data_IF_163996851317
#
_entry.id   IF_163996851317
#
_cell.length_a   1.000
_cell.length_b   1.000
_cell.length_c   1.000
_cell.angle_alpha   90.00
_cell.angle_beta   90.00
_cell.angle_gamma   90.00
#
_symmetry.space_group_name_H-M   'P 1'
#
loop_
_entity.id
_entity.type
_entity.pdbx_description
1 polymer ?
#
# COMPACT_ATOMS: atom_id res chain seq x y z
N UNK A 1 16.90 1.58 -10.23
CA UNK A 1 15.94 1.80 -9.82
C UNK A 1 14.57 1.26 -10.69
N UNK A 2 14.33 0.34 -10.41
CA UNK A 2 12.84 0.11 -11.16
C UNK A 2 11.35 0.40 -10.36
N UNK A 3 10.59 1.69 -10.19
CA UNK A 3 9.95 2.43 -9.51
C UNK A 3 8.37 1.80 -9.86
N UNK A 4 7.29 1.09 -9.42
CA UNK A 4 6.37 0.25 -9.56
C UNK A 4 5.29 1.32 -9.22
N UNK A 5 4.34 1.83 -9.88
CA UNK A 5 3.06 2.39 -9.51
C UNK A 5 1.80 2.43 -9.93
N UNK A 6 1.16 1.91 -8.31
CA UNK A 6 -0.24 1.01 -8.61
C UNK A 6 -1.49 2.47 -7.81
N UNK A 7 -2.12 2.67 -8.11
CA UNK A 7 -3.46 3.43 -8.02
C UNK A 7 -4.30 2.20 -7.46
N UNK A 8 -4.85 2.72 -6.11
CA UNK A 8 -5.98 1.57 -5.97
C UNK A 8 -7.47 2.23 -6.45
N UNK A 9 -7.89 1.40 -6.07
CA UNK A 9 -9.95 1.41 -6.38
C UNK A 9 -10.21 1.83 -5.13
N UNK A 10 -11.65 2.36 -4.90
CA UNK A 10 -12.11 2.60 -3.60
C UNK A 10 -12.73 1.58 -2.92
N UNK A 11 -12.71 0.49 -3.50
CA UNK A 11 -13.23 -0.70 -2.87
C UNK A 11 -12.18 -1.40 -2.36
N UNK A 12 -11.18 -1.14 -3.01
CA UNK A 12 -9.50 -2.32 -1.90
C UNK A 12 -9.18 -1.73 -0.80
N UNK A 13 -9.25 -2.67 -0.12
CA UNK A 13 -8.63 -2.48 1.07
C UNK A 13 -6.80 -1.84 0.55
N UNK A 14 -6.26 -1.20 0.80
CA UNK A 14 -4.65 -0.69 1.03
C UNK A 14 -3.82 -1.72 1.35
N UNK A 15 -4.13 -2.04 2.40
CA UNK A 15 -3.29 -3.62 2.74
C UNK A 15 -3.44 -4.91 1.81
N UNK A 16 -4.27 -5.07 1.26
CA UNK A 16 -4.57 -5.97 -0.06
C UNK A 16 -3.87 -5.60 -1.59
N UNK A 17 -4.05 -4.23 -1.61
CA UNK A 17 -3.56 -3.94 -2.91
C UNK A 17 -1.88 -3.57 -2.63
N UNK A 18 -1.25 -2.97 -1.60
CA UNK A 18 0.25 -3.70 -1.25
C UNK A 18 0.66 -4.64 -1.57
N UNK A 19 0.10 -5.71 -0.91
CA UNK A 19 0.80 -7.48 -0.77
C UNK A 19 0.39 -7.65 -2.50
N UNK A 20 -0.55 -7.68 -3.04
CA UNK A 20 -0.72 -7.79 -4.69
C UNK A 20 0.23 -7.01 -5.32
N UNK A 21 0.48 -5.99 -4.91
CA UNK A 21 1.77 -5.24 -5.59
C UNK A 21 2.92 -5.54 -5.78
N UNK A 22 3.52 -5.96 -4.39
CA UNK A 22 4.41 -6.58 -4.25
C UNK A 22 5.05 -8.04 -4.61
N UNK A 23 3.47 -8.72 -4.86
CA UNK A 23 3.58 -10.04 -5.05
C UNK A 23 3.67 -10.10 -6.35
N UNK A 24 3.28 -9.12 -7.12
CA UNK A 24 3.52 -8.79 -8.77
C UNK A 24 4.70 -8.74 -9.43
N UNK A 25 5.17 -7.62 -8.26
CA UNK A 25 6.55 -7.12 -8.53
C UNK A 25 7.92 -8.34 -8.34
N UNK A 26 7.76 -9.26 -7.63
CA UNK A 26 8.08 -10.51 -7.52
C UNK A 26 8.22 -11.07 -8.05
N UNK A 27 6.86 -11.16 -8.67
CA UNK A 27 6.11 -12.85 -9.49
C UNK A 27 6.12 -14.04 -8.80
N UNK A 28 5.58 -13.58 -7.54
CA UNK A 28 5.28 -14.99 -6.66
C UNK A 28 3.88 -14.43 -6.47
N UNK A 29 3.02 -15.39 -5.81
CA UNK A 29 2.03 -15.34 -5.38
C UNK A 29 1.74 -14.64 -3.84
N UNK A 30 0.94 -13.79 -3.64
CA UNK A 30 0.76 -12.66 -2.58
C UNK A 30 0.58 -14.30 -0.67
N UNK A 31 0.44 -15.43 -1.21
CA UNK A 31 0.46 -16.04 0.05
C UNK A 31 1.91 -16.45 -0.03
N UNK A 32 2.78 -16.39 -0.57
CA UNK A 32 4.18 -16.65 -0.73
C UNK A 32 4.98 -16.11 -0.51
N UNK A 33 4.56 -14.73 -0.15
CA UNK A 33 4.85 -13.48 0.57
C UNK A 33 4.94 -13.64 1.99
N UNK A 34 6.35 -12.95 2.85
CA UNK A 34 6.12 -12.94 3.89
C UNK A 34 4.87 -11.93 4.62
N UNK A 35 4.09 -12.22 5.80
CA UNK A 35 2.85 -12.57 6.59
C UNK A 35 3.04 -10.51 6.43
N UNK A 36 1.98 -9.87 5.79
CA UNK A 36 2.08 -7.90 6.05
C UNK A 36 2.68 -7.29 7.61
N UNK A 37 1.23 -8.61 8.72
CA UNK A 37 1.49 -8.22 9.61
C UNK A 37 2.62 -8.18 10.76
N UNK A 38 3.91 -9.02 9.67
CA UNK A 38 5.22 -8.88 10.74
C UNK A 38 5.80 -7.46 10.36
N UNK A 39 5.50 -6.57 9.50
CA UNK A 39 6.23 -5.28 9.07
C UNK A 39 5.30 -3.77 9.41
N UNK A 40 3.44 -4.15 8.90
CA UNK A 40 2.93 -3.35 9.36
C UNK A 40 1.46 -3.93 9.51
N UNK A 41 0.44 -3.30 10.14
CA UNK A 41 -0.67 -3.87 10.85
C UNK A 41 -1.65 -3.09 9.31
N UNK A 42 -1.92 -4.44 9.01
CA UNK A 42 -2.91 -4.08 7.78
C UNK A 42 -4.28 -3.56 8.11
N UNK A 43 -4.98 -3.73 9.08
CA UNK A 43 -6.03 -2.44 9.54
C UNK A 43 -5.76 -1.28 10.09
N UNK A 44 -4.59 -1.19 10.61
CA UNK A 44 -4.06 0.53 10.60
C UNK A 44 -4.02 1.09 9.54
N UNK A 45 -3.02 0.36 8.55
CA UNK A 45 -3.18 0.91 7.04
C UNK A 45 -3.80 1.64 6.40
N UNK A 46 -5.18 0.34 6.34
CA UNK A 46 -6.09 0.88 5.97
C UNK A 46 -7.16 2.01 6.60
N UNK A 47 -7.13 1.84 7.62
CA UNK A 47 -7.48 2.76 8.77
C UNK A 47 -7.41 4.48 8.68
N UNK A 48 -5.76 4.43 8.46
CA UNK A 48 -5.32 5.69 8.13
C UNK A 48 -5.49 6.35 6.69
N UNK A 49 -5.59 5.37 5.55
CA UNK A 49 -5.97 5.44 4.38
C UNK A 49 -7.83 6.12 3.85
N UNK A 50 -8.62 5.41 5.06
CA UNK A 50 -9.68 5.14 4.93
C UNK A 50 -10.24 6.54 4.91
N UNK A 51 -11.25 6.75 4.23
CA UNK A 51 -12.32 8.44 4.00
C UNK A 51 -12.63 8.73 5.50
N UNK A 52 -12.58 10.25 5.34
CA UNK A 52 -13.09 10.78 6.82
C UNK A 52 -14.63 11.40 6.72
N UNK A 53 -15.01 10.91 7.43
CA UNK A 53 -16.47 11.76 7.56
C UNK A 53 -17.08 13.34 7.74
N UNK A 54 -15.26 13.94 7.71
CA UNK A 54 -15.33 15.70 7.65
C UNK A 54 -14.86 15.99 6.04
N UNK A 55 -14.82 15.13 5.28
CA UNK A 55 -14.35 15.44 3.98
C UNK A 55 -13.33 16.72 3.66
N UNK A 56 -12.19 16.72 4.76
CA UNK A 56 -10.66 17.42 4.57
C UNK A 56 -9.84 16.37 3.34
N UNK A 57 -9.61 16.90 2.54
CA UNK A 57 -8.50 16.30 1.52
C UNK A 57 -7.12 15.93 2.50
N UNK A 58 -7.36 14.50 2.48
CA UNK A 58 -6.13 13.75 3.49
C UNK A 58 -4.59 13.70 2.79
N UNK A 59 -3.75 14.27 3.07
CA UNK A 59 -2.33 13.93 2.30
C UNK A 59 -1.25 13.28 3.62
N UNK A 60 -0.91 12.60 2.89
CA UNK A 60 0.13 11.62 3.60
C UNK A 60 0.72 10.60 3.05
N UNK A 61 1.83 10.34 3.44
CA UNK A 61 2.69 9.16 2.79
C UNK A 61 3.41 8.20 4.13
N UNK A 62 3.25 6.80 3.91
CA UNK A 62 3.74 6.17 4.64
C UNK A 62 4.82 5.05 4.03
N UNK A 63 6.06 5.10 4.21
CA UNK A 63 6.91 4.19 3.84
C UNK A 63 7.70 3.41 4.81
N UNK A 64 7.65 1.97 4.17
CA UNK A 64 7.83 1.02 5.42
C UNK A 64 9.03 -0.38 4.16
N UNK A 65 9.92 -1.17 4.76
CA UNK A 65 10.21 -1.97 4.06
C UNK A 65 9.48 -3.58 3.78
N UNK A 66 9.14 -4.02 3.39
CA UNK A 66 7.56 -5.51 2.59
C UNK A 66 9.06 -5.88 2.05
N UNK A 67 9.36 -6.98 2.00
CA UNK A 67 10.08 -8.63 0.79
C UNK A 67 11.58 -7.38 0.76
N UNK A 68 11.61 -7.62 0.02
CA UNK A 68 13.01 -6.82 -0.68
C UNK A 68 13.10 -5.01 -1.21
N UNK A 69 11.35 -5.16 -1.23
CA UNK A 69 11.26 -3.70 -2.00
C UNK A 69 10.82 -2.86 -0.56
N UNK A 70 10.75 -1.25 -0.92
CA UNK A 70 10.33 -0.14 -0.38
C UNK A 70 8.99 -0.29 -0.72
N UNK A 71 8.16 0.05 -0.07
CA UNK A 71 6.36 0.30 -0.03
C UNK A 71 6.44 1.22 0.24
N UNK A 72 5.95 2.40 -0.40
CA UNK A 72 5.60 3.36 0.09
C UNK A 72 3.71 4.28 -0.38
N UNK A 73 3.41 3.93 0.13
CA UNK A 73 1.60 4.26 0.15
C UNK A 73 1.65 5.48 0.41
N UNK A 74 1.17 6.70 -0.67
CA UNK A 74 1.20 8.30 -0.19
C UNK A 74 -0.51 8.15 -0.68
N UNK A 75 -1.35 9.43 -0.11
CA UNK A 75 -2.32 9.48 -0.35
C UNK A 75 -2.50 11.28 -0.49
N UNK A 76 -3.51 11.26 -1.82
CA UNK A 76 -3.53 13.18 -2.10
C UNK A 76 -5.31 12.92 -2.55
N UNK A 77 -5.75 13.85 -1.44
CA UNK A 77 -7.64 13.80 -1.21
C UNK A 77 -7.98 12.23 -0.81
N UNK A 78 -8.57 12.19 -2.36
CA UNK A 78 -9.55 10.72 -2.31
C UNK A 78 -8.52 9.62 -3.38
N UNK A 79 -7.78 10.20 -3.62
CA UNK A 79 -6.41 8.92 -4.68
C UNK A 79 -5.35 8.31 -3.87
N UNK A 80 -5.27 7.49 -3.68
CA UNK A 80 -4.14 6.78 -3.32
C UNK A 80 -3.44 5.84 -4.10
N UNK A 81 -2.20 6.46 -3.98
CA UNK A 81 -0.52 5.45 -4.97
C UNK A 81 -0.14 5.04 -4.09
N UNK A 82 0.54 3.90 -4.57
CA UNK A 82 1.28 3.00 -4.15
C UNK A 82 2.58 2.92 -4.96
N UNK A 83 3.54 3.01 -4.20
CA UNK A 83 5.07 3.28 -4.82
C UNK A 83 5.93 1.99 -4.62
N UNK A 84 6.37 0.83 -5.73
CA UNK A 84 7.46 0.43 -4.92
C UNK A 84 8.77 0.46 -5.55
N UNK A 85 9.78 1.02 -4.63
CA UNK A 85 11.24 0.78 -5.16
C UNK A 85 12.21 -0.32 -4.81
N UNK A 86 12.91 -0.63 -4.89
CA UNK A 86 14.41 -1.48 -5.33
C UNK A 86 15.63 -1.62 -5.05
#
# INVERSE_FOLDING_TARGET
MREITVETQADDSVSTVVVEAVAEAVGVDATALPPLYERVDPDALDAVFAPTATGAPRTGEIQFSYSEYVVTVGCDGDEIAITLDT
#
